data_IF_470589456774
#
_entry.id   IF_470589456774
#
_cell.length_a   1.000
_cell.length_b   1.000
_cell.length_c   1.000
_cell.angle_alpha   90.00
_cell.angle_beta   90.00
_cell.angle_gamma   90.00
#
_symmetry.space_group_name_H-M   'P 1'
#
loop_
_entity.id
_entity.type
_entity.pdbx_description
1 polymer ?
#
# COMPACT_ATOMS: atom_id res chain seq x y z
N UNK A 1 30.91 26.53 36.85
CA UNK A 1 30.43 25.58 35.95
C UNK A 1 30.00 23.80 36.45
N UNK A 2 28.63 23.84 36.22
CA UNK A 2 28.42 22.27 36.30
C UNK A 2 26.48 21.93 36.02
N UNK A 3 26.48 22.30 34.44
CA UNK A 3 25.17 21.88 34.30
C UNK A 3 24.94 20.39 34.45
N UNK A 4 23.53 20.06 35.66
CA UNK A 4 23.27 18.97 35.56
C UNK A 4 22.02 18.76 33.98
N UNK A 5 22.77 17.53 32.99
CA UNK A 5 22.14 17.25 32.45
C UNK A 5 20.93 16.24 32.64
N UNK A 6 19.79 16.33 32.51
CA UNK A 6 18.84 16.30 32.82
C UNK A 6 18.77 14.41 31.77
N UNK A 7 18.56 13.53 32.28
CA UNK A 7 18.67 12.00 31.53
C UNK A 7 16.83 12.56 30.67
N UNK A 8 17.15 12.38 29.07
CA UNK A 8 15.79 12.25 28.81
C UNK A 8 15.37 10.89 29.49
N UNK A 9 14.31 11.03 30.34
CA UNK A 9 13.59 9.93 30.67
C UNK A 9 12.67 9.58 29.12
N UNK A 10 12.40 8.11 29.52
CA UNK A 10 11.35 7.95 28.30
C UNK A 10 10.25 7.84 29.21
N UNK A 11 9.68 8.88 28.76
CA UNK A 11 7.92 9.20 29.18
C UNK A 11 7.47 8.60 27.93
N UNK A 12 7.02 7.22 28.63
CA UNK A 12 6.39 6.58 27.33
C UNK A 12 5.40 6.98 26.66
N UNK A 13 6.19 6.80 25.32
CA UNK A 13 5.86 6.63 24.28
C UNK A 13 3.96 6.86 23.76
N UNK A 14 3.50 7.39 24.23
CA UNK A 14 2.32 7.19 23.91
C UNK A 14 1.33 6.34 22.47
N UNK A 15 1.86 5.01 22.42
CA UNK A 15 1.61 4.50 21.21
C UNK A 15 0.01 4.80 21.05
N UNK A 16 -0.31 5.34 19.75
CA UNK A 16 -1.01 5.25 19.40
C UNK A 16 -1.75 4.00 18.85
N UNK A 17 -2.98 3.61 19.03
CA UNK A 17 -3.31 1.68 18.49
C UNK A 17 -3.30 1.51 17.30
N UNK A 18 -2.91 0.34 17.00
CA UNK A 18 -2.27 -0.05 15.65
C UNK A 18 -4.04 0.00 15.07
N UNK A 19 -3.98 1.10 13.83
CA UNK A 19 -5.25 0.76 13.18
C UNK A 19 -5.74 -0.69 13.27
N UNK A 20 -7.31 -1.24 13.34
CA UNK A 20 -7.83 -2.33 12.79
C UNK A 20 -7.25 -2.30 11.24
N UNK A 21 -7.29 -3.63 11.07
CA UNK A 21 -7.25 -4.16 9.47
C UNK A 21 -8.72 -3.74 8.54
N UNK A 22 -8.29 -3.24 7.67
CA UNK A 22 -9.81 -2.82 6.81
C UNK A 22 -10.69 -3.69 6.56
N UNK A 23 -11.33 -4.12 7.41
CA UNK A 23 -12.43 -5.28 6.97
C UNK A 23 -13.52 -5.05 5.70
N UNK A 24 -12.85 -5.52 4.71
CA UNK A 24 -14.25 -5.60 3.56
C UNK A 24 -15.60 -5.51 4.24
N UNK A 25 -16.02 -5.18 3.63
CA UNK A 25 -17.65 -5.07 3.59
C UNK A 25 -17.99 -6.60 2.79
N UNK A 26 -18.34 -7.39 3.39
CA UNK A 26 -18.79 -9.08 2.41
C UNK A 26 -20.41 -8.14 2.14
N UNK A 27 -20.33 -7.19 0.88
CA UNK A 27 -21.01 -6.71 -0.28
C UNK A 27 -21.94 -7.69 0.06
N UNK A 28 -23.39 -7.31 0.78
CA UNK A 28 -24.62 -7.77 0.03
C UNK A 28 -24.80 -8.08 -1.05
N UNK A 29 -25.10 -9.17 -1.63
CA UNK A 29 -24.84 -9.48 -2.69
C UNK A 29 -25.52 -9.04 -3.76
N UNK A 30 -25.99 -7.64 -3.46
CA UNK A 30 -27.03 -7.26 -4.62
C UNK A 30 -26.13 -6.07 -5.29
N UNK A 31 -24.75 -6.38 -5.39
CA UNK A 31 -23.76 -5.40 -6.42
C UNK A 31 -23.42 -5.76 -7.40
N UNK A 32 -22.81 -5.17 -8.17
CA UNK A 32 -22.21 -5.49 -9.34
C UNK A 32 -21.03 -6.21 -9.08
N UNK A 33 -20.88 -7.74 -9.31
CA UNK A 33 -19.48 -8.41 -8.99
C UNK A 33 -18.93 -8.27 -10.27
N UNK A 34 -17.35 -8.82 -9.91
CA UNK A 34 -16.27 -8.42 -10.60
C UNK A 34 -16.82 -9.24 -11.69
N UNK A 35 -16.12 -8.50 -13.36
CA UNK A 35 -16.39 -9.00 -14.21
C UNK A 35 -15.46 -10.44 -14.61
N UNK A 36 -16.53 -11.77 -14.92
CA UNK A 36 -15.74 -13.02 -15.07
C UNK A 36 -14.80 -12.87 -16.81
N UNK A 37 -14.05 -12.06 -16.66
CA UNK A 37 -12.74 -11.61 -17.79
C UNK A 37 -11.33 -12.19 -17.12
N UNK A 38 -10.56 -12.51 -18.10
CA UNK A 38 -9.05 -13.22 -18.24
C UNK A 38 -8.39 -11.81 -17.82
N UNK A 39 -7.50 -11.58 -16.74
CA UNK A 39 -6.81 -10.77 -16.63
C UNK A 39 -5.39 -10.73 -17.35
N UNK A 40 -5.04 -9.57 -18.03
CA UNK A 40 -4.14 -9.67 -18.88
C UNK A 40 -2.79 -10.07 -18.51
N UNK A 41 -1.79 -10.94 -19.24
CA UNK A 41 -0.63 -11.13 -18.77
C UNK A 41 0.31 -9.86 -18.37
N UNK A 42 0.85 -9.99 -16.65
CA UNK A 42 1.67 -8.42 -16.35
C UNK A 42 2.80 -8.37 -17.23
N UNK A 43 3.44 -9.14 -17.86
CA UNK A 43 5.06 -9.30 -18.17
C UNK A 43 4.15 -8.51 -20.04
N UNK A 44 3.47 -9.01 -20.64
CA UNK A 44 3.42 -8.14 -21.69
C UNK A 44 2.41 -6.63 -21.82
N UNK A 45 1.58 -6.88 -20.50
CA UNK A 45 1.43 -5.59 -19.95
C UNK A 45 2.47 -4.16 -19.61
N UNK A 46 3.40 -4.68 -19.06
CA UNK A 46 4.85 -4.44 -18.35
C UNK A 46 5.63 -3.42 -19.96
N UNK A 47 5.52 -4.60 -21.13
CA UNK A 47 6.39 -4.51 -22.04
C UNK A 47 5.73 -3.19 -22.66
N UNK A 48 4.40 -3.06 -23.09
CA UNK A 48 3.92 -1.80 -23.26
C UNK A 48 3.60 -1.14 -23.18
N UNK A 49 3.57 -1.03 -21.32
CA UNK A 49 3.61 0.18 -20.86
C UNK A 49 5.37 0.86 -21.00
N UNK A 50 5.96 -0.28 -20.81
CA UNK A 50 7.41 0.50 -21.09
C UNK A 50 7.65 1.15 -22.68
N UNK A 51 6.85 0.84 -23.79
CA UNK A 51 6.88 1.47 -24.56
C UNK A 51 6.47 3.19 -24.87
N UNK A 52 4.96 2.82 -24.19
CA UNK A 52 4.21 4.09 -24.14
C UNK A 52 4.55 5.09 -23.09
N UNK A 53 4.76 5.08 -22.21
CA UNK A 53 5.02 5.20 -20.56
C UNK A 53 5.39 4.29 -19.72
N UNK A 54 7.19 4.63 -19.78
CA UNK A 54 8.25 3.87 -18.92
C UNK A 54 8.17 4.12 -17.45
N UNK A 55 7.04 5.39 -17.25
CA UNK A 55 6.82 5.65 -15.35
C UNK A 55 5.74 5.06 -15.31
N UNK A 56 4.59 4.63 -15.53
CA UNK A 56 3.84 3.98 -16.09
C UNK A 56 4.25 2.63 -15.25
N UNK A 57 4.93 2.00 -16.08
CA UNK A 57 5.39 0.81 -16.06
C UNK A 57 6.37 0.95 -14.80
N UNK A 58 6.67 1.63 -14.25
CA UNK A 58 7.46 1.46 -12.91
C UNK A 58 6.59 1.71 -11.63
N UNK A 59 5.31 2.82 -12.22
CA UNK A 59 4.66 3.04 -10.87
C UNK A 59 3.54 1.63 -10.53
N UNK A 60 3.17 0.65 -12.00
CA UNK A 60 2.59 -0.44 -11.79
C UNK A 60 3.36 -1.47 -10.88
N UNK A 61 4.53 -1.60 -11.42
CA UNK A 61 5.14 -2.72 -10.63
C UNK A 61 5.38 -2.29 -9.07
N UNK A 62 5.47 -0.92 -8.43
CA UNK A 62 5.74 -0.34 -7.47
C UNK A 62 4.30 -0.90 -6.51
N UNK A 63 2.93 -0.64 -7.01
CA UNK A 63 1.72 -0.87 -6.77
C UNK A 63 1.47 -2.09 -6.13
N UNK A 64 1.68 -3.38 -7.28
CA UNK A 64 1.52 -4.53 -7.25
C UNK A 64 2.39 -5.32 -7.01
N UNK A 65 3.94 -5.19 -7.01
CA UNK A 65 4.44 -6.09 -6.35
C UNK A 65 5.04 -6.98 -7.09
N UNK A 66 5.15 -6.94 -8.56
CA UNK A 66 5.40 -7.31 -9.86
C UNK A 66 6.88 -6.31 -10.12
#
# INVERSE_FOLDING_TARGET
>A
MTGVLNPIRAEERLRRPTPAEPRYKDGDGDGPRRPDVQRPDVKDLLNRMRRVDPDAARRYRQRSGE
#
